data_IF_978290944231
#
_entry.id   IF_978290944231
#
_cell.length_a   1.000
_cell.length_b   1.000
_cell.length_c   1.000
_cell.angle_alpha   90.00
_cell.angle_beta   90.00
_cell.angle_gamma   90.00
#
_symmetry.space_group_name_H-M   'P 1'
#
loop_
_entity.id
_entity.type
_entity.pdbx_description
1 polymer ?
#
# COMPACT_ATOMS: atom_id res chain seq x y z
N UNK A 1 0.67 18.27 11.18
CA UNK A 1 0.56 17.04 11.25
C UNK A 1 1.00 16.62 9.87
N UNK A 2 2.56 15.66 9.94
CA UNK A 2 3.31 15.15 8.84
C UNK A 2 2.62 13.73 8.22
N UNK A 3 2.32 13.87 6.42
CA UNK A 3 1.82 12.55 6.18
C UNK A 3 3.18 11.86 5.43
N UNK A 4 3.29 10.65 5.41
CA UNK A 4 4.49 9.60 5.13
C UNK A 4 3.52 8.81 4.00
N UNK A 5 3.76 9.20 2.51
CA UNK A 5 3.27 8.37 1.57
C UNK A 5 4.37 7.17 1.41
N UNK A 6 5.51 6.55 2.41
CA UNK A 6 6.27 5.82 2.31
C UNK A 6 6.59 5.15 3.71
N UNK A 7 5.41 4.77 4.64
CA UNK A 7 5.83 4.12 5.66
C UNK A 7 6.67 3.34 6.23
N UNK A 8 7.46 3.12 6.90
CA UNK A 8 8.19 1.63 7.56
C UNK A 8 6.53 0.97 7.95
N UNK A 9 6.86 -0.48 7.88
CA UNK A 9 5.53 -0.72 8.02
C UNK A 9 5.60 -2.21 9.10
N UNK A 10 7.39 -2.49 9.34
CA UNK A 10 7.98 -3.55 10.61
C UNK A 10 6.85 -3.27 12.06
N UNK A 11 6.97 -1.74 12.44
CA UNK A 11 6.95 -1.56 13.67
C UNK A 11 5.31 -1.75 14.28
N UNK A 12 4.35 -1.38 12.89
CA UNK A 12 2.90 -1.16 12.87
C UNK A 12 2.84 -2.85 12.86
N UNK A 13 3.11 -3.67 12.05
CA UNK A 13 2.88 -5.18 11.69
C UNK A 13 3.32 -5.86 13.13
N UNK A 14 4.32 -5.07 13.57
CA UNK A 14 4.27 -6.01 14.83
C UNK A 14 3.72 -5.72 16.09
N UNK A 15 3.36 -4.69 16.27
CA UNK A 15 2.47 -4.20 17.57
C UNK A 15 0.79 -4.72 16.86
N UNK A 16 0.49 -4.68 16.30
CA UNK A 16 -0.89 -4.42 15.66
C UNK A 16 -1.63 -6.18 14.67
N UNK A 17 -0.33 -7.18 14.69
CA UNK A 17 -0.63 -8.19 13.74
C UNK A 17 -1.49 -7.78 12.62
N UNK A 18 -1.47 -6.77 12.38
CA UNK A 18 -1.92 -6.50 10.82
C UNK A 18 -0.83 -6.51 9.09
N UNK A 19 -1.84 -7.56 8.70
CA UNK A 19 -0.31 -7.90 7.16
C UNK A 19 -0.96 -6.68 6.54
N UNK A 20 0.25 -5.73 6.69
CA UNK A 20 -0.01 -4.63 6.17
C UNK A 20 0.19 -4.65 4.54
N UNK A 21 1.60 -5.54 4.56
CA UNK A 21 2.36 -5.41 3.07
C UNK A 21 1.27 -5.96 2.15
N UNK A 22 0.43 -7.54 2.71
CA UNK A 22 -0.05 -8.77 1.92
C UNK A 22 -1.23 -7.67 1.35
N UNK A 23 -2.04 -7.15 2.21
CA UNK A 23 -3.08 -6.07 1.84
C UNK A 23 -2.62 -4.65 0.68
N UNK A 24 -1.37 -4.51 0.95
CA UNK A 24 -1.14 -3.22 -0.19
C UNK A 24 -0.90 -4.09 -1.82
N UNK A 25 -0.68 -5.52 -1.26
CA UNK A 25 -0.59 -6.73 -2.65
C UNK A 25 -1.87 -6.88 -3.22
N UNK A 26 -2.72 -7.72 -2.01
CA UNK A 26 -4.24 -7.62 -2.45
C UNK A 26 -5.14 -6.42 -3.32
N UNK A 27 -4.86 -4.98 -3.03
CA UNK A 27 -5.08 -4.23 -3.60
C UNK A 27 -4.58 -3.79 -4.55
N UNK A 28 -3.15 -3.93 -4.79
CA UNK A 28 -2.57 -4.03 -6.01
C UNK A 28 -3.04 -4.64 -7.13
N UNK A 29 -3.38 -6.14 -7.07
CA UNK A 29 -4.15 -7.06 -7.41
C UNK A 29 -5.31 -6.67 -8.30
N UNK A 30 -6.22 -6.10 -7.43
CA UNK A 30 -7.59 -5.84 -7.79
C UNK A 30 -7.61 -4.64 -8.47
N UNK A 31 -6.77 -3.58 -8.22
CA UNK A 31 -6.55 -2.37 -9.09
C UNK A 31 -5.96 -2.41 -10.72
N UNK A 32 -4.65 -3.25 -10.38
CA UNK A 32 -4.42 -3.81 -12.26
C UNK A 32 -4.97 -4.47 -13.06
N UNK A 33 -5.90 -3.69 -13.14
CA UNK A 33 -6.87 -4.27 -14.96
C UNK A 33 -5.76 -3.75 -15.71
N UNK A 34 -5.98 -4.71 -16.69
CA UNK A 34 -5.09 -4.42 -18.23
C UNK A 34 -5.01 -2.98 -18.49
N UNK A 35 -6.16 -1.87 -18.19
CA UNK A 35 -6.19 -0.27 -18.76
C UNK A 35 -6.05 0.16 -17.45
N UNK A 36 -5.46 -0.34 -16.06
CA UNK A 36 -4.66 0.64 -15.51
C UNK A 36 -3.53 0.93 -15.62
N UNK A 37 -3.27 2.41 -16.00
CA UNK A 37 -2.30 3.11 -15.82
C UNK A 37 -2.72 3.94 -14.61
N UNK A 38 -1.34 3.78 -13.96
CA UNK A 38 -1.03 4.28 -12.39
C UNK A 38 -0.68 5.88 -12.99
N UNK A 39 -1.55 6.89 -13.29
CA UNK A 39 -1.76 8.11 -13.42
C UNK A 39 -1.01 8.90 -12.31
N UNK A 40 0.22 8.75 -12.30
CA UNK A 40 1.29 8.96 -11.59
C UNK A 40 1.45 10.94 -12.36
N UNK A 41 0.50 11.52 -11.56
CA UNK A 41 0.17 12.89 -12.43
C UNK A 41 1.51 13.85 -12.77
N UNK A 42 0.37 14.40 -13.75
CA UNK A 42 1.40 15.72 -14.32
C UNK A 42 2.17 16.79 -13.01
#
# INVERSE_FOLDING_TARGET
MEVNASPGLEGVETTTGVDVAGKMIAWIERQATPEFCLKIGG
#
